data_IF_700936004909
#
_entry.id   IF_700936004909
#
_cell.length_a   1.000
_cell.length_b   1.000
_cell.length_c   1.000
_cell.angle_alpha   90.00
_cell.angle_beta   90.00
_cell.angle_gamma   90.00
#
_symmetry.space_group_name_H-M   'P 1'
#
loop_
_entity.id
_entity.type
_entity.pdbx_description
1 polymer ?
#
# COMPACT_ATOMS: atom_id res chain seq x y z
N UNK A 1 -4.33 -10.04 -31.17
CA UNK A 1 -3.82 -8.96 -31.59
C UNK A 1 -2.92 -8.07 -31.37
N UNK A 2 -1.26 -7.89 -31.55
CA UNK A 2 -0.60 -7.11 -30.89
C UNK A 2 -1.21 -6.12 -30.22
N UNK A 3 -0.80 -5.67 -29.05
CA UNK A 3 -0.98 -4.78 -27.96
C UNK A 3 -0.15 -3.33 -28.67
N UNK A 4 -0.80 -2.20 -29.06
CA UNK A 4 0.23 -0.93 -29.32
C UNK A 4 0.75 -0.76 -28.24
N UNK A 5 1.96 -0.95 -27.68
CA UNK A 5 2.46 0.21 -27.31
C UNK A 5 2.51 1.31 -27.52
N UNK A 6 2.28 2.29 -26.88
CA UNK A 6 3.08 3.75 -27.34
C UNK A 6 2.13 4.72 -26.39
N UNK A 7 0.83 4.83 -26.23
CA UNK A 7 -0.60 5.61 -26.41
C UNK A 7 -0.85 5.70 -24.54
N UNK A 8 -0.61 4.77 -23.54
CA UNK A 8 -0.97 4.54 -22.67
C UNK A 8 -0.09 5.42 -21.60
N UNK A 9 1.17 5.76 -22.05
CA UNK A 9 1.91 6.73 -20.83
C UNK A 9 1.04 8.11 -20.51
N UNK A 10 0.02 8.46 -21.13
CA UNK A 10 -0.16 9.79 -20.80
C UNK A 10 -1.38 10.29 -20.20
N UNK A 11 -1.79 9.55 -19.60
CA UNK A 11 -3.34 10.31 -19.24
C UNK A 11 -3.01 9.65 -17.45
N UNK A 12 -2.47 8.88 -17.13
CA UNK A 12 -1.92 9.41 -15.81
C UNK A 12 -0.46 8.89 -15.76
N UNK A 13 0.46 10.26 -15.33
CA UNK A 13 1.94 10.14 -15.11
C UNK A 13 2.00 8.35 -13.86
N UNK A 14 3.08 8.01 -14.34
CA UNK A 14 3.38 7.29 -12.95
C UNK A 14 3.35 8.01 -11.25
N UNK A 15 1.90 7.60 -10.75
CA UNK A 15 1.42 8.01 -9.84
C UNK A 15 2.83 8.23 -8.65
N UNK A 16 3.17 9.57 -7.95
CA UNK A 16 4.13 9.70 -7.09
C UNK A 16 4.40 8.83 -6.38
N UNK A 17 3.20 7.94 -5.83
CA UNK A 17 3.38 6.71 -4.74
C UNK A 17 4.59 5.77 -5.47
N UNK A 18 3.96 5.05 -6.48
CA UNK A 18 4.96 4.56 -7.72
C UNK A 18 6.52 4.55 -7.79
N UNK A 19 6.68 6.12 -8.13
CA UNK A 19 7.84 6.76 -8.07
C UNK A 19 8.71 6.62 -6.81
N UNK A 20 7.69 6.85 -5.63
CA UNK A 20 8.38 6.81 -4.18
C UNK A 20 8.31 5.70 -3.94
N UNK A 21 7.77 4.51 -4.55
CA UNK A 21 7.89 3.33 -4.08
C UNK A 21 9.26 2.71 -4.84
N UNK A 22 9.42 3.33 -6.05
CA UNK A 22 10.43 2.59 -6.75
C UNK A 22 12.02 3.25 -6.67
N UNK A 23 11.96 4.29 -5.77
CA UNK A 23 12.96 5.48 -5.49
C UNK A 23 13.18 4.62 -3.93
N UNK A 24 12.27 4.32 -3.51
CA UNK A 24 12.72 3.68 -2.03
C UNK A 24 13.61 2.43 -2.22
N UNK A 25 12.79 1.21 -3.04
CA UNK A 25 13.45 -0.02 -3.32
C UNK A 25 14.67 0.51 -3.70
N UNK A 26 14.83 1.22 -5.09
CA UNK A 26 16.53 1.43 -5.53
C UNK A 26 17.19 1.93 -4.32
N UNK A 27 16.76 2.36 -3.98
CA UNK A 27 17.93 2.91 -2.66
C UNK A 27 18.58 2.12 -1.73
N UNK A 28 17.33 1.21 -1.50
CA UNK A 28 17.20 0.19 -0.55
C UNK A 28 18.61 -0.85 -0.96
N UNK A 29 18.30 -1.20 -2.37
CA UNK A 29 19.51 -1.76 -3.06
C UNK A 29 20.36 -1.65 -3.04
N UNK A 30 20.80 -0.23 -3.56
CA UNK A 30 22.50 0.51 -3.78
C UNK A 30 22.57 1.16 -2.32
N UNK A 31 22.26 1.23 -1.24
CA UNK A 31 22.72 1.01 0.28
C UNK A 31 23.54 -0.08 0.55
N UNK A 32 22.54 -1.35 0.20
CA UNK A 32 22.83 -2.99 0.38
C UNK A 32 24.51 -3.14 -0.31
N UNK A 33 24.35 -2.75 -1.47
CA UNK A 33 25.56 -3.01 -2.58
C UNK A 33 26.67 -2.49 -1.81
N UNK A 34 26.69 -1.07 -1.26
CA UNK A 34 28.04 -0.06 -1.03
C UNK A 34 28.25 -0.78 0.41
N UNK A 35 27.25 -1.18 1.39
CA UNK A 35 27.76 -1.88 2.71
C UNK A 35 28.22 -3.17 2.42
N UNK A 36 27.64 -3.71 1.67
CA UNK A 36 28.22 -5.28 1.33
C UNK A 36 29.68 -4.82 0.70
N UNK A 37 30.01 -3.97 -0.19
CA UNK A 37 31.48 -3.84 -0.80
C UNK A 37 31.95 -2.88 -0.13
N UNK A 38 32.07 -2.70 0.83
CA UNK A 38 32.79 -2.07 2.11
C UNK A 38 33.49 -3.20 2.86
N UNK A 39 32.30 -4.21 3.18
CA UNK A 39 32.84 -5.67 3.97
C UNK A 39 33.42 -6.71 3.10
N UNK A 40 32.97 -6.32 1.30
CA UNK A 40 34.60 -7.56 0.82
C UNK A 40 35.99 -6.18 1.29
N UNK A 41 36.04 -5.28 1.45
CA UNK A 41 37.44 -4.62 1.78
C UNK A 41 37.73 -4.64 3.12
N UNK A 42 37.11 -4.63 3.71
CA UNK A 42 37.08 -5.13 5.42
C UNK A 42 38.01 -6.41 5.91
N UNK A 43 38.70 -6.02 6.36
CA UNK A 43 39.71 -7.33 7.36
C UNK A 43 39.99 -7.29 8.67
N UNK A 44 39.34 -7.94 9.96
CA UNK A 44 38.22 -7.99 10.48
C UNK A 44 39.41 -8.95 11.04
N UNK A 45 40.64 -8.56 12.42
CA UNK A 45 41.77 -8.92 13.05
C UNK A 45 41.19 -9.40 14.39
N UNK A 46 40.57 -8.78 15.08
CA UNK A 46 39.74 -9.11 16.20
C UNK A 46 38.10 -9.90 16.10
N UNK A 47 37.76 -10.26 18.08
CA UNK A 47 36.60 -10.92 17.66
C UNK A 47 35.64 -9.38 17.79
N UNK A 48 35.56 -8.15 17.89
CA UNK A 48 34.78 -6.90 18.38
C UNK A 48 34.63 -6.93 16.75
N UNK A 49 35.98 -6.68 15.95
CA UNK A 49 35.67 -6.69 14.72
C UNK A 49 34.98 -7.58 13.39
N UNK A 50 35.25 -8.80 14.05
CA UNK A 50 34.74 -10.09 13.51
C UNK A 50 32.84 -9.86 13.67
N UNK A 51 32.36 -9.48 15.26
CA UNK A 51 30.49 -9.27 15.53
C UNK A 51 30.22 -8.11 14.50
N UNK A 52 31.11 -6.97 14.47
CA UNK A 52 30.98 -6.10 13.57
C UNK A 52 30.51 -6.03 12.36
N UNK A 53 31.65 -7.09 11.88
CA UNK A 53 31.38 -7.41 10.27
C UNK A 53 30.16 -8.62 10.10
N UNK A 54 29.83 -9.20 11.06
CA UNK A 54 28.87 -10.47 10.83
C UNK A 54 27.46 -9.46 11.24
N UNK A 55 27.29 -8.72 11.94
CA UNK A 55 26.59 -7.75 12.59
C UNK A 55 25.99 -6.55 11.27
N UNK A 56 26.76 -6.30 10.53
CA UNK A 56 26.87 -5.53 9.27
C UNK A 56 26.03 -5.92 8.45
N UNK A 57 27.00 -7.92 7.86
CA UNK A 57 26.39 -9.14 6.81
C UNK A 57 24.78 -8.96 7.29
N UNK A 58 24.48 -9.21 8.28
CA UNK A 58 23.60 -9.56 8.84
C UNK A 58 22.28 -8.85 8.37
N UNK A 59 22.41 -7.33 8.78
CA UNK A 59 21.35 -6.49 8.19
C UNK A 59 21.52 -6.18 7.16
N UNK A 60 22.26 -6.51 6.11
CA UNK A 60 22.28 -5.97 4.40
C UNK A 60 21.66 -7.62 4.08
N UNK A 61 22.04 -8.57 4.68
CA UNK A 61 20.89 -9.87 3.97
C UNK A 61 19.42 -9.92 4.37
N UNK A 62 18.95 -9.56 6.14
CA UNK A 62 17.72 -9.06 5.88
C UNK A 62 17.55 -8.00 5.35
N UNK A 63 17.72 -6.81 4.67
CA UNK A 63 17.06 -5.82 3.58
C UNK A 63 17.01 -6.54 2.56
N UNK A 64 17.83 -7.23 2.36
CA UNK A 64 18.27 -7.38 0.90
C UNK A 64 16.75 -8.63 0.69
N UNK A 65 16.55 -9.66 1.78
CA UNK A 65 15.17 -9.88 1.81
C UNK A 65 13.90 -9.72 2.21
N UNK A 66 13.66 -8.28 2.86
CA UNK A 66 12.68 -7.66 2.88
C UNK A 66 12.50 -7.01 1.79
N UNK A 67 13.54 -6.50 1.02
CA UNK A 67 12.89 -5.56 -0.01
C UNK A 67 12.57 -6.82 -1.44
N UNK A 68 13.40 -7.64 -1.49
CA UNK A 68 12.61 -9.02 -2.25
C UNK A 68 11.25 -9.37 -1.76
N UNK A 69 10.98 -9.31 -0.31
CA UNK A 69 9.43 -9.66 -0.54
C UNK A 69 8.68 -8.53 -0.46
N UNK A 70 8.70 -7.49 -0.14
CA UNK A 70 8.11 -6.30 -0.53
C UNK A 70 8.03 -6.33 -2.14
N UNK A 71 8.84 -6.56 -2.97
CA UNK A 71 8.59 -6.44 -4.26
C UNK A 71 7.68 -7.67 -4.83
N UNK A 72 7.60 -8.92 -3.87
CA UNK A 72 6.37 -10.41 -4.08
C UNK A 72 5.45 -9.72 -3.87
N UNK A 73 5.25 -9.45 -2.39
CA UNK A 73 3.83 -9.13 -2.34
C UNK A 73 2.92 -7.96 -3.26
N UNK A 74 3.49 -6.78 -3.56
CA UNK A 74 3.37 -5.60 -4.70
C UNK A 74 2.65 -6.47 -6.04
N UNK A 75 4.01 -7.29 -6.47
CA UNK A 75 3.72 -7.88 -7.50
C UNK A 75 2.33 -9.17 -7.38
N UNK A 76 1.85 -9.97 -6.30
CA UNK A 76 1.32 -10.43 -5.75
C UNK A 76 -0.11 -9.90 -5.60
N UNK A 77 0.24 -8.62 -5.21
CA UNK A 77 -1.47 -7.81 -5.31
C UNK A 77 -1.61 -7.40 -6.64
N UNK A 78 -0.88 -7.33 -7.20
CA UNK A 78 -1.34 -6.53 -8.47
C UNK A 78 -1.64 -7.70 -9.02
N UNK A 79 -1.23 -8.65 -9.62
CA UNK A 79 -1.90 -9.66 -10.27
C UNK A 79 -2.92 -10.35 -9.86
N UNK A 80 -2.97 -10.29 -8.67
CA UNK A 80 -4.90 -10.56 -7.95
C UNK A 80 -5.38 -9.39 -8.35
N UNK A 81 -5.39 -8.26 -8.56
CA UNK A 81 -6.15 -7.60 -9.82
C UNK A 81 -7.14 -8.48 -10.94
N UNK A 82 -6.45 -9.44 -11.23
CA UNK A 82 -6.95 -9.27 -12.69
C UNK A 82 -7.14 -8.16 -13.73
N UNK A 83 -8.58 -8.48 -14.20
CA UNK A 83 -8.30 -7.31 -15.11
C UNK A 83 -8.59 -6.04 -14.55
N UNK A 84 -8.90 -5.84 -13.03
CA UNK A 84 -9.33 -4.44 -12.18
C UNK A 84 -8.27 -3.83 -12.11
N UNK A 85 -7.51 -4.21 -13.35
CA UNK A 85 -5.58 -3.33 -13.16
C UNK A 85 -5.59 -2.07 -14.00
N UNK A 86 -5.69 -1.05 -13.50
CA UNK A 86 -5.12 0.28 -14.40
C UNK A 86 -3.09 0.00 -15.59
N UNK A 87 -3.41 0.66 -16.73
CA UNK A 87 -1.99 0.18 -16.95
C UNK A 87 -0.79 0.49 -16.16
N UNK A 88 -0.93 1.42 -15.51
CA UNK A 88 0.08 1.36 -14.31
C UNK A 88 0.33 0.71 -13.35
N UNK A 89 -0.88 -0.23 -13.35
CA UNK A 89 -0.52 -1.26 -12.34
C UNK A 89 0.84 -2.56 -12.80
N UNK A 90 0.20 -2.50 -14.47
CA UNK A 90 1.09 -4.04 -15.08
C UNK A 90 2.58 -3.01 -15.59
N UNK A 91 2.63 -1.80 -15.45
CA UNK A 91 3.87 -1.19 -15.92
C UNK A 91 4.75 -1.21 -14.32
N UNK A 92 3.86 -0.83 -13.54
CA UNK A 92 4.89 -1.11 -12.08
C UNK A 92 5.23 -2.69 -11.89
N UNK A 93 4.21 -3.34 -12.15
CA UNK A 93 4.68 -4.61 -11.79
C UNK A 93 5.67 -5.71 -12.81
N UNK A 94 5.64 -4.88 -13.95
CA UNK A 94 7.18 -5.22 -15.16
C UNK A 94 8.41 -4.46 -14.60
N UNK A 95 8.19 -3.04 -13.86
CA UNK A 95 9.00 -2.57 -13.36
C UNK A 95 9.59 -2.89 -12.17
N UNK A 96 9.20 -3.90 -11.39
CA UNK A 96 9.41 -4.14 -9.86
C UNK A 96 9.72 -5.68 -10.47
N UNK A 97 9.57 -6.63 -11.23
CA UNK A 97 10.36 -7.80 -11.51
C UNK A 97 11.31 -7.75 -12.65
N UNK A 98 11.58 -6.32 -13.14
CA UNK A 98 13.03 -5.94 -13.83
C UNK A 98 13.58 -5.74 -12.61
N UNK A 99 13.30 -5.15 -11.48
CA UNK A 99 13.87 -4.79 -10.57
C UNK A 99 14.91 -5.71 -9.83
N UNK A 100 13.52 -6.35 -9.41
CA UNK A 100 14.03 -7.75 -8.41
C UNK A 100 14.81 -9.06 -9.29
N UNK A 101 15.30 -9.20 -11.29
CA UNK A 101 15.33 -9.62 -11.69
C UNK A 101 17.05 -9.45 -12.18
N UNK A 102 17.29 -7.77 -11.48
CA UNK A 102 18.50 -7.23 -11.46
C UNK A 102 19.43 -7.46 -10.66
N UNK A 103 18.53 -7.44 -9.21
CA UNK A 103 19.22 -7.11 -8.31
C UNK A 103 19.08 -8.68 -7.29
N UNK A 104 18.38 -9.37 -7.90
CA UNK A 104 18.25 -10.98 -7.07
C UNK A 104 19.88 -11.98 -7.02
N UNK A 105 20.04 -12.10 -8.80
CA UNK A 105 21.28 -12.82 -8.33
C UNK A 105 22.80 -12.01 -8.00
N UNK A 106 22.88 -10.60 -8.51
CA UNK A 106 24.32 -10.39 -8.35
C UNK A 106 24.20 -9.67 -6.57
N UNK A 107 23.72 -9.19 -5.73
CA UNK A 107 23.71 -9.04 -4.81
C UNK A 107 23.34 -10.28 -3.81
N UNK A 108 22.53 -11.20 -4.52
CA UNK A 108 22.82 -12.32 -3.52
C UNK A 108 23.59 -13.34 -3.20
N UNK A 109 24.52 -13.52 -4.55
CA UNK A 109 25.78 -13.93 -4.60
C UNK A 109 27.06 -12.83 -3.86
N UNK A 110 26.64 -11.52 -4.19
CA UNK A 110 28.21 -10.99 -3.41
C UNK A 110 27.42 -10.96 -1.72
N UNK A 111 26.39 -11.28 -1.30
CA UNK A 111 26.61 -11.63 0.05
C UNK A 111 27.10 -12.90 0.36
N UNK A 112 26.48 -13.60 -0.45
CA UNK A 112 27.00 -15.50 -0.45
C UNK A 112 28.98 -15.24 0.07
N UNK A 113 29.57 -14.64 -1.15
CA UNK A 113 30.70 -14.83 -1.27
C UNK A 113 31.43 -14.04 -0.28
N UNK A 114 30.83 -12.85 0.09
CA UNK A 114 31.16 -12.32 1.52
C UNK A 114 31.07 -12.67 2.61
N UNK A 115 29.82 -13.57 3.05
CA UNK A 115 29.46 -14.54 4.57
C UNK A 115 31.26 -15.18 4.41
N UNK A 116 30.94 -16.28 3.08
CA UNK A 116 32.14 -17.43 2.99
C UNK A 116 33.22 -16.71 3.20
N UNK A 117 33.91 -15.72 2.98
CA UNK A 117 35.63 -14.90 2.85
C UNK A 117 35.96 -14.62 4.18
N UNK A 118 35.20 -14.75 5.59
CA UNK A 118 35.54 -14.47 6.42
C UNK A 118 35.08 -15.98 7.45
N UNK A 119 34.71 -16.90 6.92
CA UNK A 119 34.25 -18.11 7.55
C UNK A 119 35.64 -18.90 8.25
N UNK A 120 36.36 -18.78 7.92
CA UNK A 120 37.45 -19.74 8.45
C UNK A 120 38.96 -18.74 9.44
N UNK A 121 38.24 -17.44 9.18
CA UNK A 121 38.95 -16.50 10.44
C UNK A 121 37.88 -16.61 11.57
N UNK A 122 36.60 -16.67 11.45
CA UNK A 122 35.59 -17.11 12.82
C UNK A 122 36.04 -18.30 13.52
N UNK A 123 36.10 -19.71 12.45
CA UNK A 123 36.68 -20.92 13.29
C UNK A 123 37.46 -21.21 14.10
N UNK A 124 38.55 -20.02 13.94
CA UNK A 124 39.62 -19.81 14.66
C UNK A 124 38.90 -18.93 16.76
N UNK A 125 37.84 -18.17 16.05
CA UNK A 125 37.17 -17.56 17.33
C UNK A 125 36.24 -18.65 18.30
N UNK A 126 35.32 -19.27 17.01
CA UNK A 126 34.26 -20.26 18.09
C UNK A 126 34.09 -21.35 16.68
N UNK A 127 33.60 -22.22 17.63
CA UNK A 127 32.74 -23.91 16.58
C UNK A 127 31.37 -23.06 15.84
N UNK A 128 31.93 -23.34 14.75
CA UNK A 128 30.94 -23.06 13.40
C UNK A 128 31.07 -24.28 12.75
N UNK A 129 29.82 -24.75 12.78
CA UNK A 129 29.04 -26.44 12.50
C UNK A 129 28.90 -26.05 11.01
N UNK A 130 29.36 -27.10 10.28
CA UNK A 130 29.03 -26.86 8.50
C UNK A 130 28.04 -26.33 7.87
N UNK A 131 26.83 -26.86 8.86
CA UNK A 131 25.22 -26.77 8.38
C UNK A 131 24.76 -25.21 8.90
N UNK A 132 25.47 -24.52 10.14
CA UNK A 132 25.17 -22.31 9.82
C UNK A 132 25.91 -22.51 9.10
N UNK A 133 27.02 -22.85 7.85
CA UNK A 133 27.86 -22.05 6.83
C UNK A 133 27.07 -22.20 5.50
N UNK A 134 26.42 -22.90 5.51
CA UNK A 134 25.41 -23.71 4.51
C UNK A 134 24.42 -22.99 4.28
N UNK A 135 23.42 -22.86 5.91
CA UNK A 135 22.45 -21.71 5.76
C UNK A 135 22.69 -20.02 5.91
N UNK A 136 23.94 -20.19 5.76
CA UNK A 136 24.34 -18.67 6.36
C UNK A 136 24.23 -17.68 7.54
N UNK A 137 24.11 -19.08 8.39
CA UNK A 137 23.29 -18.72 10.02
C UNK A 137 24.09 -17.76 10.85
N UNK A 138 24.30 -16.22 10.05
CA UNK A 138 24.80 -15.19 10.74
C UNK A 138 24.48 -15.07 12.54
N UNK A 139 23.08 -15.27 12.74
CA UNK A 139 22.63 -15.54 14.29
C UNK A 139 23.45 -15.73 15.04
N UNK A 140 23.91 -17.04 14.51
CA UNK A 140 24.21 -18.19 15.60
C UNK A 140 25.89 -17.76 15.63
N UNK A 141 26.49 -17.09 14.66
CA UNK A 141 27.89 -16.34 14.49
C UNK A 141 27.97 -15.56 15.61
N UNK A 142 27.15 -14.35 15.46
CA UNK A 142 26.62 -13.18 16.33
C UNK A 142 26.81 -13.39 17.46
N UNK A 143 25.68 -14.55 18.17
CA UNK A 143 26.05 -15.12 19.21
C UNK A 143 26.87 -15.96 19.73
N UNK A 144 27.74 -16.78 19.30
CA UNK A 144 28.70 -17.38 19.70
C UNK A 144 29.90 -16.19 19.66
N UNK A 145 30.01 -15.28 19.05
CA UNK A 145 31.13 -14.14 19.32
C UNK A 145 30.57 -13.50 20.53
N UNK A 146 29.32 -12.55 20.49
CA UNK A 146 28.73 -12.44 21.64
C UNK A 146 29.64 -12.92 22.93
N UNK A 147 28.95 -14.42 23.08
CA UNK A 147 29.44 -15.10 23.88
C UNK A 147 30.73 -15.16 24.42
N UNK A 148 31.79 -15.06 23.64
CA UNK A 148 33.68 -15.07 23.58
C UNK A 148 33.58 -13.55 24.08
N UNK A 149 32.93 -12.58 23.68
CA UNK A 149 33.01 -11.18 24.31
C UNK A 149 32.08 -11.11 25.48
N UNK A 150 31.40 -11.39 25.95
CA UNK A 150 31.04 -11.32 27.29
C UNK A 150 29.63 -10.38 27.02
N UNK A 151 29.17 -10.60 26.16
CA UNK A 151 28.06 -9.42 25.80
C UNK A 151 26.65 -10.46 25.30
N UNK A 152 25.34 -9.79 25.63
CA UNK A 152 24.21 -10.30 25.41
C UNK A 152 23.84 -10.34 23.97
N UNK A 153 23.43 -11.68 23.05
CA UNK A 153 23.21 -11.53 22.02
C UNK A 153 21.85 -10.57 21.38
N UNK A 154 20.69 -11.12 22.17
CA UNK A 154 19.84 -9.56 22.18
C UNK A 154 19.91 -8.62 21.49
N UNK A 155 21.11 -7.84 22.13
CA UNK A 155 20.94 -6.47 21.69
C UNK A 155 22.16 -6.46 20.70
N UNK A 156 22.85 -7.35 20.22
CA UNK A 156 23.57 -7.26 18.67
C UNK A 156 23.21 -8.05 17.30
N UNK A 157 22.08 -8.36 17.85
CA UNK A 157 21.77 -8.68 16.39
C UNK A 157 20.68 -8.14 15.48
N UNK A 158 21.45 -7.03 14.74
CA UNK A 158 20.80 -5.74 14.06
C UNK A 158 19.05 -6.58 13.72
N UNK A 159 18.32 -5.68 13.79
CA UNK A 159 16.87 -5.67 13.02
C UNK A 159 16.67 -4.77 11.82
N UNK A 160 16.54 -5.24 10.70
CA UNK A 160 15.75 -4.42 9.83
C UNK A 160 14.14 -3.76 10.33
N UNK A 161 14.36 -2.32 10.64
CA UNK A 161 12.99 -1.89 10.52
C UNK A 161 12.54 -2.07 9.71
N UNK A 162 11.27 -3.04 9.64
CA UNK A 162 10.01 -3.26 8.65
C UNK A 162 9.35 -1.20 9.21
N UNK A 163 8.96 -0.89 8.00
CA UNK A 163 8.03 -0.10 8.38
C UNK A 163 6.84 -0.31 9.33
N UNK A 164 6.78 0.39 10.39
CA UNK A 164 6.27 -0.16 11.49
C UNK A 164 5.13 -1.04 10.83
N UNK A 165 4.64 -2.49 10.94
CA UNK A 165 3.42 -3.08 11.21
C UNK A 165 2.76 -2.57 12.16
N UNK A 166 1.33 -1.51 11.64
CA UNK A 166 0.70 -0.61 12.73
C UNK A 166 0.19 -2.30 13.30
N UNK A 167 0.47 -2.40 14.79
CA UNK A 167 0.53 -3.10 15.55
C UNK A 167 -1.43 -2.67 15.81
N UNK A 168 -1.75 -3.20 14.77
CA UNK A 168 -3.56 -2.76 14.91
C UNK A 168 -4.02 -3.44 16.45
N UNK A 169 -3.63 -3.74 17.36
CA UNK A 169 -4.25 -4.58 18.43
C UNK A 169 -3.25 -3.48 19.61
N UNK A 170 -2.71 -3.45 19.45
CA UNK A 170 -2.20 -1.93 20.71
C UNK A 170 -2.52 -0.64 20.04
N UNK A 171 -2.85 -0.16 18.44
CA UNK A 171 -3.23 0.80 18.01
C UNK A 171 -4.84 0.97 18.40
N UNK A 172 -5.77 -0.29 18.16
CA UNK A 172 -7.26 0.17 18.43
C UNK A 172 -7.41 -0.23 19.98
N UNK A 173 -5.94 -0.82 21.00
CA UNK A 173 -6.17 -0.92 22.52
C UNK A 173 -6.29 0.76 23.00
N UNK A 174 -5.42 1.39 22.65
CA UNK A 174 -5.19 2.81 23.00
C UNK A 174 -6.66 3.84 22.45
N UNK A 175 -6.73 3.59 21.45
CA UNK A 175 -7.52 3.97 20.66
C UNK A 175 -9.24 3.55 21.29
N UNK A 176 -9.83 2.90 21.66
CA UNK A 176 -10.93 2.36 22.89
C UNK A 176 -10.75 2.40 23.75
N UNK A 177 -9.67 2.91 24.75
CA UNK A 177 -9.51 3.35 26.24
C UNK A 177 -9.64 4.53 25.86
N UNK A 178 -8.51 5.35 25.29
CA UNK A 178 -8.05 6.68 25.76
C UNK A 178 -8.91 7.72 24.92
N UNK A 179 -9.84 7.68 23.92
CA UNK A 179 -10.31 8.42 23.38
C UNK A 179 -11.57 8.94 23.27
N UNK A 180 -12.42 10.30 23.40
CA UNK A 180 -13.59 10.15 23.97
C UNK A 180 -14.23 10.41 22.42
N UNK A 181 -15.59 9.76 22.44
CA UNK A 181 -16.28 10.15 21.64
C UNK A 181 -16.33 11.35 20.12
N UNK A 182 -16.10 12.65 21.14
CA UNK A 182 -16.09 13.97 21.04
C UNK A 182 -14.77 14.55 20.73
N UNK A 183 -13.71 13.46 21.09
CA UNK A 183 -12.05 14.03 20.98
C UNK A 183 -11.68 12.98 19.37
N UNK A 184 -12.39 12.08 18.74
CA UNK A 184 -12.76 11.38 17.82
C UNK A 184 -12.96 12.45 16.54
N UNK A 185 -14.48 13.09 16.93
CA UNK A 185 -15.01 13.73 16.28
C UNK A 185 -14.17 15.32 15.73
N UNK A 186 -13.89 15.87 17.18
CA UNK A 186 -13.07 16.75 16.75
C UNK A 186 -11.34 16.89 15.56
N UNK A 187 -10.95 15.92 16.47
CA UNK A 187 -10.13 15.58 14.88
C UNK A 187 -10.07 15.03 13.71
N UNK A 188 -11.68 14.26 13.59
CA UNK A 188 -11.92 13.84 12.11
C UNK A 188 -12.61 14.93 12.08
N UNK A 189 -12.75 16.20 12.29
CA UNK A 189 -13.42 17.43 11.28
C UNK A 189 -12.04 18.15 10.63
N UNK A 190 -11.18 18.30 11.38
CA UNK A 190 -9.94 18.73 11.06
C UNK A 190 -9.25 18.43 10.02
N UNK A 191 -9.17 16.64 10.00
CA UNK A 191 -8.96 15.92 9.00
C UNK A 191 -9.83 16.18 7.36
N UNK A 192 -11.28 15.94 7.93
CA UNK A 192 -12.18 16.17 6.66
C UNK A 192 -12.25 17.36 6.02
N UNK A 193 -12.31 17.71 6.83
CA UNK A 193 -12.51 19.52 6.63
C UNK A 193 -11.57 20.73 5.71
N UNK A 194 -10.46 20.40 6.31
CA UNK A 194 -9.01 20.72 5.46
C UNK A 194 -8.51 20.05 4.26
N UNK A 195 -8.49 18.76 4.31
CA UNK A 195 -8.46 17.93 3.41
C UNK A 195 -9.05 18.33 1.95
N UNK A 196 -10.52 18.72 2.61
CA UNK A 196 -11.31 19.41 1.37
C UNK A 196 -10.77 20.30 0.68
N UNK A 197 -9.72 21.12 0.99
CA UNK A 197 -9.03 21.92 -0.23
C UNK A 197 -7.84 21.56 -1.11
N UNK A 198 -7.70 20.31 -0.74
CA UNK A 198 -6.43 19.76 -1.64
C UNK A 198 -6.65 19.03 -2.45
N UNK A 199 -8.02 18.75 -3.06
CA UNK A 199 -8.26 17.65 -3.95
C UNK A 199 -8.42 18.79 -5.21
N UNK A 200 -6.98 18.35 -5.43
CA UNK A 200 -6.55 19.37 -6.88
C UNK A 200 -7.24 18.77 -8.33
N UNK A 201 -7.52 17.32 -8.71
CA UNK A 201 -8.31 16.67 -9.55
C UNK A 201 -9.80 16.37 -9.41
N UNK A 202 -10.02 17.40 -10.68
CA UNK A 202 -11.25 17.34 -11.20
C UNK A 202 -10.91 17.20 -12.82
N UNK A 203 -11.47 16.01 -13.24
CA UNK A 203 -10.23 15.22 -14.69
C UNK A 203 -11.09 16.57 -15.84
N UNK A 204 -10.75 17.26 -16.77
CA UNK A 204 -10.92 17.07 -17.89
C UNK A 204 -12.45 16.31 -18.35
N UNK A 205 -13.79 16.64 -18.45
CA UNK A 205 -14.88 16.07 -19.04
C UNK A 205 -15.39 14.80 -18.67
N UNK A 206 -15.39 15.43 -17.24
CA UNK A 206 -16.37 15.09 -16.16
C UNK A 206 -17.49 14.99 -15.82
N UNK A 207 -18.05 15.87 -16.98
CA UNK A 207 -19.32 15.64 -17.36
C UNK A 207 -19.76 14.76 -18.68
N UNK A 208 -18.78 13.85 -19.36
CA UNK A 208 -19.08 13.59 -20.56
C UNK A 208 -18.65 14.16 -21.66
N UNK A 209 -17.64 13.84 -22.06
CA UNK A 209 -17.07 14.86 -23.22
C UNK A 209 -16.79 16.28 -23.67
N UNK A 210 -18.23 17.18 -22.98
CA UNK A 210 -17.73 18.60 -22.77
C UNK A 210 -18.34 19.63 -21.35
N UNK A 211 -17.42 20.02 -20.62
CA UNK A 211 -17.50 20.88 -19.43
C UNK A 211 -18.26 22.07 -19.49
N UNK A 212 -19.37 21.88 -19.02
CA UNK A 212 -20.52 23.11 -19.64
C UNK A 212 -20.29 24.22 -18.52
N UNK A 213 -19.25 24.13 -17.70
CA UNK A 213 -18.90 24.88 -16.40
C UNK A 213 -17.66 24.94 -16.35
N UNK A 214 -16.88 26.26 -16.19
CA UNK A 214 -15.15 26.20 -15.51
C UNK A 214 -14.98 25.55 -14.56
N UNK A 215 -13.45 25.25 -14.92
CA UNK A 215 -12.43 24.52 -13.98
C UNK A 215 -12.90 24.68 -12.44
N UNK A 216 -12.48 25.94 -12.71
CA UNK A 216 -12.97 26.66 -11.10
C UNK A 216 -14.22 27.14 -10.46
N UNK A 217 -15.30 27.11 -11.57
CA UNK A 217 -16.87 26.74 -11.17
C UNK A 217 -17.36 24.99 -10.78
N UNK A 218 -16.83 24.05 -11.57
CA UNK A 218 -16.82 23.02 -11.11
C UNK A 218 -15.79 22.45 -9.59
N UNK A 219 -14.83 23.14 -9.41
CA UNK A 219 -13.92 22.78 -8.15
C UNK A 219 -14.47 23.60 -7.25
N UNK A 220 -14.81 25.24 -7.04
CA UNK A 220 -15.88 25.15 -6.52
C UNK A 220 -17.51 24.48 -5.73
N UNK A 221 -18.17 23.84 -6.86
CA UNK A 221 -19.26 23.35 -6.78
C UNK A 221 -19.11 21.76 -5.97
N UNK A 222 -17.95 21.01 -6.32
CA UNK A 222 -17.57 19.98 -5.75
C UNK A 222 -16.74 20.13 -4.28
N UNK A 223 -16.40 21.02 -3.99
CA UNK A 223 -15.60 21.60 -2.44
C UNK A 223 -16.50 21.72 -2.04
N UNK A 224 -18.06 22.26 -2.08
CA UNK A 224 -18.95 22.67 -1.70
C UNK A 224 -19.65 21.15 -1.26
N UNK A 225 -19.71 20.50 -2.30
CA UNK A 225 -20.47 19.15 -2.31
C UNK A 225 -19.78 17.95 -1.03
N UNK A 226 -18.69 18.05 -1.28
CA UNK A 226 -17.98 17.45 -0.08
C UNK A 226 -18.12 18.05 1.15
N UNK A 227 -18.13 19.02 1.35
CA UNK A 227 -19.01 20.05 2.67
C UNK A 227 -19.86 18.93 3.02
N UNK A 228 -21.18 19.88 2.32
CA UNK A 228 -22.37 19.63 2.74
C UNK A 228 -22.38 17.64 2.70
N UNK A 229 -21.61 16.86 1.89
CA UNK A 229 -21.74 15.48 2.09
C UNK A 229 -21.03 15.13 3.69
N UNK A 230 -19.37 15.52 4.06
CA UNK A 230 -19.36 15.37 5.45
C UNK A 230 -20.53 15.66 6.28
N UNK A 231 -21.01 16.87 6.10
CA UNK A 231 -22.04 17.22 7.40
C UNK A 231 -23.08 16.06 7.62
N UNK A 232 -23.49 16.03 6.33
CA UNK A 232 -24.37 14.43 6.35
C UNK A 232 -24.21 13.42 6.92
N UNK A 233 -23.02 13.14 6.83
CA UNK A 233 -22.31 11.70 7.28
C UNK A 233 -22.26 12.04 8.45
N UNK A 234 -21.94 13.04 9.37
CA UNK A 234 -21.63 13.26 10.88
C UNK A 234 -23.02 12.98 11.66
N UNK A 235 -24.03 14.32 10.71
CA UNK A 235 -25.41 13.86 11.52
C UNK A 235 -26.08 12.58 11.72
N UNK A 236 -25.34 11.31 10.68
CA UNK A 236 -25.90 10.33 10.35
C UNK A 236 -25.37 9.13 11.40
N UNK A 237 -23.86 9.26 11.43
CA UNK A 237 -23.12 8.40 12.15
C UNK A 237 -24.17 7.58 12.80
N UNK A 238 -24.58 8.19 13.96
CA UNK A 238 -25.30 7.31 14.89
C UNK A 238 -26.67 6.50 14.61
N UNK A 239 -26.89 6.70 13.24
CA UNK A 239 -28.25 5.93 12.47
C UNK A 239 -27.59 4.41 11.55
N UNK A 240 -28.33 3.57 11.34
CA UNK A 240 -28.22 2.61 11.04
C UNK A 240 -27.66 2.70 9.24
N UNK A 241 -27.03 1.88 8.82
CA UNK A 241 -26.73 2.31 7.22
C UNK A 241 -26.47 0.60 6.49
N UNK A 242 -26.95 0.56 6.01
CA UNK A 242 -27.02 -0.21 4.74
C UNK A 242 -26.02 -0.12 3.79
N UNK A 243 -24.95 -1.50 3.92
CA UNK A 243 -24.03 -1.03 3.14
C UNK A 243 -23.87 -1.95 2.09
N UNK A 244 -24.60 -1.35 1.10
CA UNK A 244 -24.39 -1.91 -0.11
C UNK A 244 -24.25 -0.94 -1.86
N UNK A 245 -24.73 -1.54 -2.67
CA UNK A 245 -24.26 -0.45 -3.90
C UNK A 245 -25.13 0.40 -3.90
N UNK A 246 -25.77 0.54 -3.68
CA UNK A 246 -26.78 1.51 -3.18
C UNK A 246 -26.48 2.90 -2.03
N UNK A 247 -25.60 2.40 -0.93
CA UNK A 247 -25.23 3.38 -0.76
C UNK A 247 -23.88 4.15 -1.07
N UNK A 248 -22.82 3.83 -2.43
CA UNK A 248 -22.33 4.31 -3.04
C UNK A 248 -22.52 4.93 -4.09
N UNK A 249 -23.72 4.61 -4.76
CA UNK A 249 -24.64 5.74 -5.94
C UNK A 249 -24.44 6.92 -4.80
N UNK A 250 -25.43 6.83 -3.66
CA UNK A 250 -25.52 7.75 -2.82
C UNK A 250 -25.02 8.72 -2.78
N UNK A 251 -23.43 7.98 -2.27
CA UNK A 251 -22.38 8.64 -1.88
C UNK A 251 -21.97 9.47 -3.33
N UNK A 252 -22.06 8.93 -4.29
CA UNK A 252 -21.48 9.70 -5.67
C UNK A 252 -22.30 10.75 -5.99
N UNK A 253 -24.07 10.16 -5.72
CA UNK A 253 -24.88 11.74 -6.45
C UNK A 253 -24.52 12.58 -4.96
N UNK A 254 -24.16 12.66 -3.71
CA UNK A 254 -23.72 14.12 -2.67
C UNK A 254 -22.44 14.09 -3.32
N UNK A 255 -21.82 13.35 -3.54
CA UNK A 255 -20.09 14.14 -3.84
C UNK A 255 -20.33 15.11 -5.34
N UNK A 256 -20.84 14.28 -6.77
CA UNK A 256 -20.62 14.95 -7.42
C UNK A 256 -22.32 15.98 -7.58
N UNK A 257 -22.87 16.47 -6.77
CA UNK A 257 -24.34 17.02 -6.99
C UNK A 257 -24.10 18.12 -7.74
N UNK A 258 -24.49 19.18 -8.85
CA UNK A 258 -24.45 20.30 -9.53
C UNK A 258 -23.02 20.08 -10.07
N UNK A 259 -22.28 18.78 -10.32
CA UNK A 259 -20.88 18.74 -11.48
C UNK A 259 -21.11 17.83 -12.11
N UNK A 260 -21.92 16.51 -12.03
CA UNK A 260 -21.87 15.63 -12.88
C UNK A 260 -23.55 15.45 -13.14
N UNK A 261 -23.70 15.48 -14.31
CA UNK A 261 -25.27 15.24 -14.49
C UNK A 261 -25.96 13.84 -14.34
N UNK A 262 -24.77 12.74 -14.55
CA UNK A 262 -24.91 11.60 -13.78
C UNK A 262 -24.56 10.84 -12.76
N UNK A 263 -24.66 11.75 -11.52
CA UNK A 263 -24.78 11.79 -10.60
C UNK A 263 -25.41 10.76 -10.17
N UNK A 264 -24.87 9.54 -8.64
CA UNK A 264 -25.14 8.37 -8.64
C UNK A 264 -25.84 7.38 -9.73
N UNK A 265 -25.23 7.29 -10.93
CA UNK A 265 -25.21 6.27 -12.16
C UNK A 265 -24.00 5.86 -12.36
N UNK A 266 -24.08 4.43 -12.30
CA UNK A 266 -22.87 3.78 -13.05
C UNK A 266 -22.99 4.04 -14.42
N UNK A 267 -21.47 4.03 -14.82
CA UNK A 267 -21.17 4.23 -16.23
C UNK A 267 -22.13 2.96 -16.97
N UNK A 268 -22.46 3.49 -18.68
CA UNK A 268 -22.89 2.42 -19.25
C UNK A 268 -22.18 1.73 -20.10
N UNK A 269 -20.79 2.53 -20.69
CA UNK A 269 -20.06 2.38 -21.68
C UNK A 269 -18.14 1.96 -21.10
N UNK A 270 -17.48 2.04 -21.60
CA UNK A 270 -16.40 2.20 -21.63
C UNK A 270 -15.85 3.51 -21.80
N UNK A 271 -14.67 3.50 -20.93
CA UNK A 271 -13.77 4.66 -20.70
C UNK A 271 -13.20 4.83 -22.46
N UNK A 272 -12.70 5.82 -23.56
CA UNK A 272 -12.31 5.79 -24.18
C UNK A 272 -10.78 5.29 -24.46
N UNK A 273 -9.95 5.57 -23.16
CA UNK A 273 -8.57 4.68 -22.46
C UNK A 273 -8.92 3.51 -21.89
N UNK A 274 -9.90 3.13 -21.75
CA UNK A 274 -10.62 1.40 -21.19
C UNK A 274 -9.65 1.53 -20.17
N UNK A 275 -9.80 2.72 -19.17
CA UNK A 275 -9.80 2.43 -17.63
C UNK A 275 -10.96 1.89 -16.96
N UNK A 276 -9.93 0.72 -16.07
CA UNK A 276 -10.92 0.22 -15.48
C UNK A 276 -11.59 -1.21 -16.01
N UNK A 277 -12.77 -2.08 -15.56
CA UNK A 277 -13.39 -2.62 -16.09
C UNK A 277 -14.31 -2.52 -17.30
N UNK A 278 -13.48 -3.53 -18.30
CA UNK A 278 -14.89 -3.61 -19.54
C UNK A 278 -15.77 -3.62 -19.54
N UNK A 279 -16.91 -3.29 -20.20
CA UNK A 279 -17.89 -3.79 -20.67
C UNK A 279 -17.78 -5.00 -21.86
N UNK A 280 -16.69 -5.48 -22.47
CA UNK A 280 -16.60 -6.74 -22.76
C UNK A 280 -16.94 -7.93 -22.38
N UNK A 281 -18.00 -9.31 -23.09
CA UNK A 281 -18.25 -9.92 -22.64
C UNK A 281 -18.95 -10.14 -20.99
N UNK A 282 -19.36 -9.11 -20.57
CA UNK A 282 -20.34 -8.46 -19.47
C UNK A 282 -19.07 -8.25 -18.01
N UNK A 283 -18.11 -8.07 -18.31
CA UNK A 283 -17.24 -8.18 -17.12
C UNK A 283 -17.66 -7.43 -15.84
N UNK A 284 -18.13 -5.70 -16.54
CA UNK A 284 -18.31 -4.83 -16.13
C UNK A 284 -19.40 -5.26 -14.72
N UNK A 285 -20.55 -5.81 -15.45
CA UNK A 285 -22.06 -6.27 -14.82
C UNK A 285 -21.83 -7.94 -13.83
N UNK A 286 -20.73 -8.56 -14.34
CA UNK A 286 -19.90 -9.52 -13.02
C UNK A 286 -19.20 -8.73 -11.95
N UNK A 287 -18.08 -8.06 -12.45
CA UNK A 287 -17.47 -7.36 -11.38
C UNK A 287 -18.11 -6.79 -10.12
N UNK A 288 -19.31 -5.83 -10.69
CA UNK A 288 -20.58 -5.23 -10.00
C UNK A 288 -21.07 -5.85 -8.97
N UNK A 289 -21.35 -6.94 -9.53
CA UNK A 289 -22.36 -8.26 -8.75
C UNK A 289 -21.43 -8.69 -7.75
N UNK A 290 -20.14 -8.80 -7.93
CA UNK A 290 -19.13 -9.36 -6.89
C UNK A 290 -18.83 -8.43 -6.00
N UNK A 291 -18.59 -7.11 -6.43
CA UNK A 291 -18.58 -5.77 -5.34
C UNK A 291 -19.75 -5.95 -4.16
N UNK A 292 -20.61 -6.11 -5.19
CA UNK A 292 -22.69 -6.44 -4.13
C UNK A 292 -21.96 -7.46 -3.29
N UNK A 293 -21.41 -8.35 -3.57
CA UNK A 293 -21.49 -9.48 -2.70
C UNK A 293 -20.28 -8.88 -1.38
N UNK A 294 -19.63 -8.51 -1.56
CA UNK A 294 -18.26 -7.81 -0.62
C UNK A 294 -18.93 -6.97 -0.04
N UNK A 295 -19.58 -5.96 -0.18
CA UNK A 295 -20.39 -5.17 0.09
C UNK A 295 -21.45 -5.92 1.88
N UNK A 296 -21.68 -6.97 0.88
CA UNK A 296 -22.63 -7.81 1.85
C UNK A 296 -22.16 -8.28 3.12
N UNK A 297 -20.82 -8.84 2.62
CA UNK A 297 -19.71 -9.90 3.67
C UNK A 297 -19.04 -8.51 4.26
N UNK A 298 -18.85 -7.57 4.27
CA UNK A 298 -18.60 -6.18 5.10
C UNK A 298 -19.50 -5.76 5.80
N UNK A 299 -21.02 -5.86 5.55
CA UNK A 299 -21.78 -5.93 6.47
C UNK A 299 -21.95 -6.79 7.46
N UNK A 300 -21.81 -8.03 6.81
CA UNK A 300 -22.12 -9.19 7.79
C UNK A 300 -21.02 -9.59 8.59
N UNK A 301 -19.52 -8.92 8.26
CA UNK A 301 -18.40 -8.84 9.55
C UNK A 301 -18.59 -7.33 10.23
N UNK A 302 -19.65 -7.04 10.69
CA UNK A 302 -19.57 -5.28 10.94
C UNK A 302 -19.13 -5.68 12.75
N UNK A 303 -19.02 -6.97 13.35
CA UNK A 303 -19.08 -7.03 15.00
C UNK A 303 -17.80 -7.96 14.83
N UNK A 304 -17.49 -8.11 13.96
CA UNK A 304 -15.67 -8.76 13.94
C UNK A 304 -14.69 -8.13 13.12
N UNK A 305 -13.91 -7.33 14.15
CA UNK A 305 -13.06 -6.10 13.60
C UNK A 305 -12.11 -6.83 12.44
N UNK A 306 -11.52 -7.82 13.05
CA UNK A 306 -10.46 -8.29 11.69
C UNK A 306 -11.11 -8.70 10.32
N UNK A 307 -12.43 -9.23 10.54
CA UNK A 307 -12.96 -9.39 9.44
C UNK A 307 -13.58 -8.64 8.66
N UNK A 308 -14.36 -7.58 9.42
CA UNK A 308 -14.50 -6.34 8.94
C UNK A 308 -13.85 -5.13 8.03
N UNK A 309 -12.09 -5.36 8.47
CA UNK A 309 -11.40 -4.43 8.37
C UNK A 309 -10.67 -5.38 6.94
N UNK A 310 -10.82 -6.35 6.92
CA UNK A 310 -10.15 -7.07 5.38
C UNK A 310 -11.36 -7.01 4.37
N UNK A 311 -12.39 -7.29 4.77
CA UNK A 311 -13.77 -6.68 3.81
C UNK A 311 -14.30 -5.69 3.35
N UNK A 312 -13.88 -4.25 3.99
CA UNK A 312 -13.59 -3.39 3.98
C UNK A 312 -12.68 -2.76 3.05
N UNK A 313 -11.88 -3.20 2.97
CA UNK A 313 -10.31 -2.84 2.19
C UNK A 313 -10.58 -3.59 0.65
N UNK A 314 -11.38 -4.97 0.97
CA UNK A 314 -11.77 -5.39 -0.41
C UNK A 314 -12.54 -4.59 -1.20
N UNK A 315 -13.80 -4.20 -0.31
CA UNK A 315 -14.67 -2.98 -0.73
C UNK A 315 -13.92 -1.85 -2.11
N UNK A 316 -13.30 -1.30 -0.85
CA UNK A 316 -12.25 -0.09 -1.42
C UNK A 316 -11.40 -0.53 -3.07
N UNK A 317 -10.57 -1.57 -2.90
CA UNK A 317 -9.93 -1.96 -4.05
C UNK A 317 -10.66 -2.39 -4.94
N UNK A 318 -12.11 -3.04 -4.92
CA UNK A 318 -12.83 -3.33 -5.39
C UNK A 318 -13.45 -2.12 -6.17
N UNK A 319 -13.82 -1.19 -5.84
CA UNK A 319 -14.84 -0.21 -6.53
C UNK A 319 -13.54 0.82 -7.26
N UNK A 320 -12.07 1.00 -6.68
CA UNK A 320 -11.51 1.48 -7.78
C UNK A 320 -10.89 0.75 -8.58
N UNK A 321 -10.74 -0.13 -8.74
CA UNK A 321 -10.36 -1.27 -9.28
C UNK A 321 -11.39 -1.32 -10.52
N UNK A 322 -12.99 -1.48 -10.21
CA UNK A 322 -13.92 -1.33 -11.30
C UNK A 322 -14.09 -0.28 -12.01
N UNK A 323 -13.87 0.80 -11.07
CA UNK A 323 -14.01 2.27 -11.92
C UNK A 323 -15.38 2.46 -12.45
N UNK A 324 -16.48 2.28 -11.38
CA UNK A 324 -18.07 2.08 -12.04
C UNK A 324 -19.07 3.45 -12.45
N UNK A 325 -18.19 4.91 -11.57
CA UNK A 325 -18.67 6.22 -11.71
C UNK A 325 -17.94 6.63 -13.03
N UNK A 326 -18.23 7.69 -13.77
CA UNK A 326 -17.75 8.49 -14.92
C UNK A 326 -16.31 9.24 -14.36
N UNK A 327 -16.71 10.00 -13.09
CA UNK A 327 -15.72 10.56 -12.24
C UNK A 327 -15.90 9.77 -10.74
N UNK A 328 -14.78 10.81 -10.33
CA UNK A 328 -15.09 11.01 -8.27
C UNK A 328 -14.95 9.04 -7.45
N UNK A 329 -14.52 8.57 -8.56
CA UNK A 329 -14.36 6.91 -8.19
C UNK A 329 -13.45 6.78 -6.68
N UNK A 330 -12.57 7.44 -6.63
CA UNK A 330 -11.28 7.88 -5.68
C UNK A 330 -12.10 8.10 -4.57
N UNK A 331 -13.10 9.58 -4.88
CA UNK A 331 -13.53 10.62 -3.64
C UNK A 331 -14.70 9.86 -3.20
N UNK A 332 -15.27 8.63 -4.05
CA UNK A 332 -16.69 8.04 -3.46
C UNK A 332 -16.09 6.96 -2.50
N UNK A 333 -15.25 6.21 -3.08
CA UNK A 333 -13.92 4.92 -2.30
C UNK A 333 -13.52 5.45 -0.67
N UNK A 334 -12.88 6.98 -0.67
CA UNK A 334 -12.48 7.06 0.33
C UNK A 334 -13.57 8.06 1.50
N UNK A 335 -14.98 8.13 0.98
CA UNK A 335 -15.73 8.70 1.79
C UNK A 335 -16.52 7.53 2.21
N UNK A 336 -16.62 6.34 1.58
CA UNK A 336 -17.37 5.26 1.96
C UNK A 336 -16.27 4.53 3.14
N UNK A 337 -15.19 4.39 2.40
CA UNK A 337 -14.31 3.60 3.20
C UNK A 337 -14.09 4.72 4.90
N UNK A 338 -13.63 5.57 5.06
CA UNK A 338 -14.12 6.78 6.31
C UNK A 338 -15.63 6.43 6.90
N UNK A 339 -16.43 6.98 6.45
CA UNK A 339 -17.92 6.19 6.73
C UNK A 339 -17.94 5.41 7.65
N UNK A 340 -17.46 4.16 6.77
CA UNK A 340 -17.26 2.58 7.70
C UNK A 340 -16.59 2.50 9.06
N UNK A 341 -15.65 3.14 8.96
CA UNK A 341 -14.44 3.72 9.87
C UNK A 341 -15.24 4.35 11.01
N UNK A 342 -15.88 5.25 10.65
CA UNK A 342 -16.46 6.10 11.73
C UNK A 342 -17.54 5.59 12.50
N UNK A 343 -18.31 4.72 11.14
CA UNK A 343 -19.55 3.94 11.87
C UNK A 343 -19.12 2.76 13.21
N UNK A 344 -17.76 2.07 12.77
CA UNK A 344 -17.02 1.21 13.53
C UNK A 344 -16.64 1.54 14.50
N UNK A 345 -16.74 3.34 15.01
CA UNK A 345 -15.58 3.80 15.93
C UNK A 345 -14.72 3.90 15.84
N UNK A 346 -14.08 3.90 14.69
CA UNK A 346 -12.68 4.16 13.86
C UNK A 346 -12.35 5.27 13.89
N UNK A 347 -11.02 5.77 13.55
CA UNK A 347 -10.49 7.17 13.35
C UNK A 347 -10.59 6.76 11.61
N UNK A 348 -10.87 8.05 11.25
CA UNK A 348 -10.44 7.89 9.56
C UNK A 348 -8.83 7.70 9.10
N UNK A 349 -8.66 7.35 7.50
CA UNK A 349 -7.17 7.41 8.02
C UNK A 349 -7.45 8.09 5.92
N UNK A 350 -6.46 9.05 6.23
CA UNK A 350 -5.35 9.78 5.02
C UNK A 350 -4.61 8.83 4.48
N UNK A 351 -4.85 8.48 2.80
CA UNK A 351 -4.50 8.10 2.05
C UNK A 351 -2.91 8.40 0.80
#
# INVERSE_FOLDING_TARGET
>A
MPHRAGYFALAYSWDHHCEDLMRSLQAGFSKAHSEVDELIRDVPETRESLLNYYKKWHYNRALYRHLLDLIGRRIFTINSLGYRGYGVNRDLAAALGSLEGREREPLGRLLDETFLRKIDVVRRSIHVPQEWVDQRNSEHIIAGLCTKLGLKANGNIPRVLSPNVLDLDYYYKIMSSETSWQTNTDIFQRLFFRAGSASATLMEGSTGLHNQKSAMELKTAANESFRVTSKNIFETLHTFTDIGLDLLKDLHRLLCHGVDPQAGQFRRIDFPDRNGVTFEFGNFDREIGELSWVLSETASSFHDLPAFIYNLARCYYMLIGIHPFWDSNGRVGRTFLNQMFMKKGLPPVSF
#
